data_IF_781970358122
#
_entry.id   IF_781970358122
#
_cell.length_a   1.000
_cell.length_b   1.000
_cell.length_c   1.000
_cell.angle_alpha   90.00
_cell.angle_beta   90.00
_cell.angle_gamma   90.00
#
_symmetry.space_group_name_H-M   'P 1'
#
loop_
_entity.id
_entity.type
_entity.pdbx_description
1 polymer ?
#
# COMPACT_ATOMS: atom_id res chain seq x y z
N UNK A 1 -16.09 1.76 -6.25
CA UNK A 1 -14.42 0.91 -6.44
C UNK A 1 -14.16 0.53 -4.92
N UNK A 2 -13.61 -0.38 -4.78
CA UNK A 2 -13.36 -0.99 -3.34
C UNK A 2 -12.97 -0.34 -2.76
N UNK A 3 -13.22 0.16 -1.42
CA UNK A 3 -12.90 1.01 -0.37
C UNK A 3 -11.23 1.06 -0.02
N UNK A 4 -10.91 -0.53 -0.04
CA UNK A 4 -9.51 -0.82 0.63
C UNK A 4 -8.52 -0.14 -1.18
N UNK A 5 -9.20 -0.21 -1.84
CA UNK A 5 -8.03 0.03 -2.97
C UNK A 5 -7.60 1.19 -3.27
N UNK A 6 -8.81 2.16 -3.23
CA UNK A 6 -9.06 3.50 -3.11
C UNK A 6 -7.98 3.85 -2.60
N UNK A 7 -8.00 4.11 -1.25
CA UNK A 7 -7.61 4.63 0.15
C UNK A 7 -6.03 3.92 -0.15
N UNK A 8 -5.53 2.93 -0.35
CA UNK A 8 -4.40 2.36 -0.06
C UNK A 8 -3.67 3.03 -1.91
N UNK A 9 -4.32 3.25 -2.75
CA UNK A 9 -3.77 4.20 -3.35
C UNK A 9 -3.39 5.47 -3.37
N UNK A 10 -4.51 6.54 -2.49
CA UNK A 10 -4.71 7.26 -2.11
C UNK A 10 -3.32 7.69 -1.11
N UNK A 11 -3.00 6.62 -0.10
CA UNK A 11 -2.00 6.83 0.86
C UNK A 11 -0.30 6.60 -0.28
N UNK A 12 -0.64 5.71 -1.54
CA UNK A 12 0.52 5.62 -1.86
C UNK A 12 0.79 7.01 -3.01
N UNK A 13 -0.02 7.37 -3.42
CA UNK A 13 0.40 8.80 -4.22
C UNK A 13 0.88 9.98 -3.19
N UNK A 14 0.28 10.03 -1.67
CA UNK A 14 0.88 10.49 -0.80
C UNK A 14 2.22 10.72 -0.50
N UNK A 15 2.37 8.95 -0.52
CA UNK A 15 3.75 8.82 -0.15
C UNK A 15 4.99 9.15 -1.49
N UNK A 16 4.22 8.90 -2.41
CA UNK A 16 5.36 9.26 -3.75
C UNK A 16 5.09 10.86 -4.09
N UNK A 17 4.37 11.55 -3.83
CA UNK A 17 4.33 13.00 -3.90
C UNK A 17 4.37 13.66 -5.28
N UNK A 18 5.56 14.43 -5.76
CA UNK A 18 5.57 14.79 -7.07
C UNK A 18 6.44 13.67 -7.96
N UNK A 19 6.61 12.62 -7.35
CA UNK A 19 7.24 11.38 -8.06
C UNK A 19 5.91 10.30 -8.52
N UNK A 20 4.86 10.47 -8.18
CA UNK A 20 3.51 9.84 -8.27
C UNK A 20 2.98 9.90 -9.98
N UNK A 21 3.09 8.54 -10.45
CA UNK A 21 2.33 8.18 -12.01
C UNK A 21 1.09 9.59 -11.98
N UNK A 22 0.44 9.10 -13.18
CA UNK A 22 -0.78 10.18 -13.46
C UNK A 22 -1.72 8.91 -13.16
N UNK A 23 -1.56 7.62 -13.44
CA UNK A 23 -2.58 6.64 -13.50
C UNK A 23 -1.84 5.90 -12.18
N UNK A 24 -3.11 5.26 -11.43
CA UNK A 24 -3.23 4.11 -10.26
C UNK A 24 -1.99 2.88 -11.12
N UNK A 25 -1.12 2.24 -10.08
CA UNK A 25 -0.28 1.19 -10.77
C UNK A 25 -1.25 0.31 -10.55
N UNK A 26 -1.12 -0.91 -11.45
CA UNK A 26 -1.68 -2.58 -10.98
C UNK A 26 -1.53 -3.40 -9.71
N UNK A 27 -2.67 -4.02 -9.70
CA UNK A 27 -2.20 -4.75 -8.13
C UNK A 27 -1.15 -5.58 -8.62
N UNK A 28 -0.63 -6.21 -9.42
CA UNK A 28 0.45 -7.10 -9.99
C UNK A 28 2.17 -5.61 -9.82
N UNK A 29 2.05 -4.63 -9.49
CA UNK A 29 3.52 -3.37 -9.09
C UNK A 29 3.71 -3.93 -8.12
N UNK A 30 4.78 -4.26 -8.48
CA UNK A 30 5.82 -4.64 -7.32
C UNK A 30 6.22 -2.71 -6.75
N UNK A 31 5.57 -3.26 -5.23
CA UNK A 31 6.38 -1.59 -4.33
C UNK A 31 7.87 -1.06 -5.03
N UNK A 32 8.48 -1.66 -4.67
CA UNK A 32 10.22 -1.77 -4.69
C UNK A 32 10.54 -1.78 -6.22
N UNK A 33 9.93 -2.33 -7.42
CA UNK A 33 10.66 -2.04 -8.56
C UNK A 33 10.04 -1.59 -9.57
N UNK A 34 8.44 -1.83 -9.63
CA UNK A 34 7.71 -1.27 -10.51
C UNK A 34 7.24 0.46 -10.44
N UNK A 35 6.57 0.60 -9.05
CA UNK A 35 6.19 1.92 -8.28
C UNK A 35 7.58 2.49 -7.72
N UNK A 36 9.10 1.86 -7.29
CA UNK A 36 10.10 2.35 -7.14
C UNK A 36 10.28 2.85 -5.49
N UNK A 37 9.53 2.21 -4.78
CA UNK A 37 9.30 2.82 -3.66
C UNK A 37 10.82 2.20 -2.53
N UNK A 38 11.63 3.00 -1.70
CA UNK A 38 12.37 2.34 -1.16
C UNK A 38 12.33 1.87 0.28
N UNK A 39 12.64 1.57 0.70
CA UNK A 39 12.24 0.18 2.09
C UNK A 39 11.67 1.48 2.98
N UNK A 40 11.93 2.57 3.37
CA UNK A 40 11.63 3.58 3.90
C UNK A 40 10.16 3.61 3.29
N UNK A 41 9.94 4.01 2.36
CA UNK A 41 8.59 4.25 1.62
C UNK A 41 7.71 3.11 1.82
N UNK A 42 8.34 2.24 1.76
CA UNK A 42 7.42 0.82 1.85
C UNK A 42 6.63 0.62 3.10
N UNK A 43 7.65 1.19 4.44
CA UNK A 43 7.00 1.42 5.64
C UNK A 43 6.32 2.42 5.75
N UNK A 44 6.63 4.00 5.65
CA UNK A 44 5.52 4.62 5.20
C UNK A 44 4.53 4.84 4.71
N UNK A 45 4.18 3.64 3.20
CA UNK A 45 3.12 3.70 3.07
C UNK A 45 2.54 2.79 4.14
N UNK A 46 2.96 1.68 4.87
CA UNK A 46 2.16 0.72 5.44
C UNK A 46 1.41 1.31 6.55
N UNK A 47 2.68 2.21 7.47
CA UNK A 47 2.33 3.06 8.86
C UNK A 47 0.88 4.04 8.30
N UNK A 48 1.23 4.03 7.43
CA UNK A 48 -0.30 5.29 6.84
C UNK A 48 -1.54 4.94 6.62
N UNK A 49 -1.01 3.72 5.59
CA UNK A 49 -2.68 2.69 5.52
C UNK A 49 -3.12 2.19 6.63
N UNK A 50 -2.40 1.77 7.85
CA UNK A 50 -2.82 1.60 9.38
C UNK A 50 -3.25 2.93 10.19
N UNK A 51 -2.63 4.33 9.72
CA UNK A 51 -3.41 5.02 10.24
C UNK A 51 -4.69 5.50 9.95
N UNK A 52 -5.07 5.38 8.46
CA UNK A 52 -6.17 5.73 7.78
C UNK A 52 -7.41 4.71 7.36
N UNK A 53 -7.14 3.20 7.54
CA UNK A 53 -7.85 2.48 7.34
C UNK A 53 -8.11 1.47 8.56
N UNK A 54 -7.26 1.51 9.79
CA UNK A 54 -6.97 1.48 11.43
C UNK A 54 -6.89 -0.21 10.78
N UNK A 55 -6.68 -0.67 10.12
CA UNK A 55 -5.38 -1.89 10.18
C UNK A 55 -4.49 -2.17 10.92
N UNK A 56 -3.99 -3.29 11.30
CA UNK A 56 -2.47 -3.62 11.65
C UNK A 56 -1.49 -4.42 11.03
N UNK A 57 -0.45 -4.27 10.39
CA UNK A 57 0.48 -5.28 9.50
C UNK A 57 1.43 -5.43 10.86
N UNK A 58 1.44 -6.96 10.94
CA UNK A 58 3.23 -7.30 11.80
C UNK A 58 4.08 -7.28 10.77
N UNK A 59 4.76 -7.20 11.64
CA UNK A 59 6.32 -7.46 11.49
C UNK A 59 6.77 -8.44 10.09
N UNK A 60 5.88 -9.76 10.46
CA UNK A 60 5.72 -10.33 8.91
C UNK A 60 5.60 -10.39 7.95
N UNK A 61 4.38 -9.78 8.52
CA UNK A 61 3.31 -9.32 6.85
C UNK A 61 4.03 -8.08 5.98
N UNK A 62 4.57 -7.10 7.01
CA UNK A 62 5.86 -5.98 6.36
C UNK A 62 6.48 -6.81 5.47
N UNK A 63 7.64 -7.87 6.16
CA UNK A 63 8.51 -8.25 4.74
C UNK A 63 7.93 -9.50 4.15
N UNK A 64 6.96 -9.64 3.53
CA UNK A 64 5.91 -10.51 2.76
C UNK A 64 5.16 -9.51 1.34
N UNK A 65 4.89 -7.81 2.39
CA UNK A 65 4.37 -7.10 1.31
C UNK A 65 5.55 -6.75 0.00
N UNK A 66 5.17 -7.21 -1.13
CA UNK A 66 5.99 -6.99 -2.28
C UNK A 66 5.14 -6.14 -3.64
N UNK A 67 4.07 -6.63 -3.19
CA UNK A 67 2.85 -5.82 -4.49
C UNK A 67 2.21 -4.80 -3.99
N UNK A 68 1.15 -3.67 -4.43
CA UNK A 68 0.27 -3.21 -4.51
C UNK A 68 -0.94 -4.36 -3.77
N UNK A 69 -1.07 -5.34 -4.25
CA UNK A 69 -2.15 -5.95 -4.07
C UNK A 69 -1.99 -6.40 -2.88
N UNK A 70 -0.83 -7.27 -2.35
CA UNK A 70 -0.83 -7.56 -1.17
C UNK A 70 -1.18 -6.59 -0.20
N UNK A 71 -0.72 -5.41 0.25
CA UNK A 71 -1.11 -4.54 0.70
C UNK A 71 -2.68 -3.77 0.69
N UNK A 72 -3.40 -4.11 -0.70
CA UNK A 72 -4.97 -4.01 -0.46
C UNK A 72 -5.87 -5.03 0.11
N UNK A 73 -5.23 -6.29 -0.22
CA UNK A 73 -6.16 -7.81 0.36
C UNK A 73 -5.44 -7.81 1.42
N UNK A 74 -4.52 -7.24 2.14
CA UNK A 74 -4.67 -7.29 3.56
C UNK A 74 -5.58 -6.42 4.35
N UNK A 75 -5.29 -5.22 3.85
CA UNK A 75 -6.37 -4.02 4.21
C UNK A 75 -8.04 -4.83 4.37
N UNK A 76 -8.09 -5.14 3.24
CA UNK A 76 -9.62 -5.70 2.53
C UNK A 76 -9.83 -7.32 3.43
N UNK A 77 -8.88 -8.19 3.97
CA UNK A 77 -9.08 -9.35 5.04
C UNK A 77 -9.47 -8.51 5.97
N UNK A 78 -8.12 -7.85 6.46
CA UNK A 78 -8.74 -7.14 8.29
C UNK A 78 -9.83 -6.66 8.54
N UNK A 79 -10.63 -5.80 7.59
CA UNK A 79 -11.62 -4.95 7.41
C UNK A 79 -12.93 -6.15 7.68
N UNK A 80 -12.78 -7.07 6.88
CA UNK A 80 -13.94 -8.37 6.76
C UNK A 80 -14.00 -9.28 8.20
N UNK A 81 -12.65 -9.19 8.56
CA UNK A 81 -12.58 -9.95 10.15
C UNK A 81 -13.51 -9.71 11.59
#
# INVERSE_FOLDING_TARGET
MSGARAEVTDVLFRVLGDDAPDEAPGLESTLRGDIGLDRLGVVELLVRCEEETGVRFADDDVTGMKTLGDVVSHVENEREG
#
